data_IF_410453157457
#
_entry.id   IF_410453157457
#
_cell.length_a   1.000
_cell.length_b   1.000
_cell.length_c   1.000
_cell.angle_alpha   90.00
_cell.angle_beta   90.00
_cell.angle_gamma   90.00
#
_symmetry.space_group_name_H-M   'P 1'
#
loop_
_entity.id
_entity.type
_entity.pdbx_description
1 polymer ?
#
# COMPACT_ATOMS: atom_id res chain seq x y z
N UNK A 1 -11.65 -12.94 -16.76
CA UNK A 1 -12.39 -12.56 -15.79
C UNK A 1 -12.00 -11.50 -14.89
N UNK A 2 -12.07 -10.31 -14.74
CA UNK A 2 -11.98 -9.57 -13.12
C UNK A 2 -12.23 -10.58 -12.43
N UNK A 3 -11.19 -10.06 -11.20
CA UNK A 3 -11.96 -10.91 -10.01
C UNK A 3 -13.21 -10.00 -9.10
N UNK A 4 -13.30 -10.57 -8.32
CA UNK A 4 -15.00 -10.06 -7.46
C UNK A 4 -14.10 -8.47 -6.75
N UNK A 5 -12.83 -9.12 -6.42
CA UNK A 5 -11.90 -7.59 -5.78
C UNK A 5 -11.39 -6.48 -6.73
N UNK A 6 -11.24 -7.12 -8.23
CA UNK A 6 -10.95 -5.90 -8.93
C UNK A 6 -12.03 -5.05 -9.63
N UNK A 7 -13.02 -5.23 -9.36
CA UNK A 7 -14.58 -5.01 -9.73
C UNK A 7 -14.88 -3.71 -8.71
N UNK A 8 -14.80 -4.58 -7.17
CA UNK A 8 -14.82 -3.34 -6.24
C UNK A 8 -14.31 -2.51 -6.74
N UNK A 9 -12.59 -2.73 -6.51
CA UNK A 9 -11.80 -1.81 -6.43
C UNK A 9 -12.06 -0.60 -8.08
N UNK A 10 -12.36 -1.03 -8.73
CA UNK A 10 -12.40 -0.38 -10.27
C UNK A 10 -13.60 0.77 -9.95
N UNK A 11 -14.70 0.27 -8.98
CA UNK A 11 -15.97 1.24 -8.82
C UNK A 11 -15.65 2.09 -8.09
N UNK A 12 -14.82 1.82 -6.69
CA UNK A 12 -14.27 2.57 -5.75
C UNK A 12 -13.61 3.67 -6.21
N UNK A 13 -12.54 3.28 -7.15
CA UNK A 13 -11.61 4.23 -7.24
C UNK A 13 -12.08 5.58 -8.57
N UNK A 14 -13.38 4.71 -9.37
CA UNK A 14 -13.45 5.89 -10.16
C UNK A 14 -14.46 6.83 -9.39
N UNK A 15 -14.09 6.78 -8.28
CA UNK A 15 -15.81 8.04 -7.32
C UNK A 15 -14.90 7.99 -6.45
N UNK A 16 -13.68 7.85 -5.85
CA UNK A 16 -13.27 8.31 -4.38
C UNK A 16 -12.48 8.80 -4.66
N UNK A 17 -12.50 10.29 -3.84
CA UNK A 17 -11.31 11.05 -3.66
C UNK A 17 -10.86 10.66 -2.37
N UNK A 18 -10.70 9.84 -1.50
CA UNK A 18 -10.31 9.93 -0.25
C UNK A 18 -9.41 8.36 -0.17
N UNK A 19 -8.51 8.46 0.42
CA UNK A 19 -7.66 7.37 0.89
C UNK A 19 -8.32 6.01 1.10
N UNK A 20 -8.15 5.06 0.35
CA UNK A 20 -9.03 3.90 0.63
C UNK A 20 -8.09 2.82 0.45
N UNK A 21 -8.51 2.06 1.73
CA UNK A 21 -7.78 0.54 2.12
C UNK A 21 -8.88 -0.31 1.60
N UNK A 22 -8.31 -1.25 0.94
CA UNK A 22 -9.37 -2.75 0.07
C UNK A 22 -8.40 -3.77 1.34
N UNK A 23 -9.27 -4.16 2.01
CA UNK A 23 -8.67 -5.44 2.86
C UNK A 23 -9.40 -6.87 3.11
N UNK A 24 -8.23 -7.75 2.62
CA UNK A 24 -8.66 -9.06 2.44
C UNK A 24 -7.85 -9.67 3.39
N UNK A 25 -9.01 -10.37 4.61
CA UNK A 25 -8.04 -11.11 5.98
C UNK A 25 -8.04 -12.54 5.57
N UNK A 26 -7.28 -13.22 6.01
CA UNK A 26 -7.02 -14.46 6.06
C UNK A 26 -6.77 -14.98 7.74
N UNK A 27 -6.37 -14.15 8.39
CA UNK A 27 -6.23 -14.24 10.31
C UNK A 27 -6.60 -12.74 10.46
N UNK A 28 -6.50 -12.90 12.10
CA UNK A 28 -7.34 -11.59 12.39
C UNK A 28 -6.27 -10.72 12.67
N UNK A 29 -6.13 -9.51 11.87
CA UNK A 29 -4.88 -8.34 11.91
C UNK A 29 -4.07 -8.42 13.08
N UNK A 30 -4.24 -8.83 14.55
CA UNK A 30 -3.88 -8.68 16.07
C UNK A 30 -2.78 -10.44 15.78
N UNK A 31 -3.21 -11.06 15.11
CA UNK A 31 -2.13 -12.11 15.09
C UNK A 31 -1.40 -12.10 13.86
N UNK A 32 -0.70 -11.03 13.44
CA UNK A 32 0.32 -10.75 12.10
C UNK A 32 1.49 -10.65 13.38
N UNK A 33 2.41 -10.95 12.80
CA UNK A 33 3.98 -11.06 13.28
C UNK A 33 5.16 -9.68 12.71
N UNK A 34 4.42 -9.85 11.39
CA UNK A 34 5.01 -8.46 10.59
C UNK A 34 4.06 -7.88 9.39
N UNK A 35 4.33 -7.01 9.58
CA UNK A 35 3.52 -6.27 8.45
C UNK A 35 5.18 -6.10 7.31
N UNK A 36 4.44 -6.52 5.63
CA UNK A 36 5.43 -5.62 4.41
C UNK A 36 4.84 -4.56 3.83
N UNK A 37 5.36 -3.61 3.58
CA UNK A 37 4.76 -2.81 3.32
C UNK A 37 5.57 -2.09 1.91
N UNK A 38 4.75 -2.45 0.39
CA UNK A 38 5.59 -2.05 -0.71
C UNK A 38 4.88 -0.70 -1.28
N UNK A 39 5.80 -0.03 -1.60
CA UNK A 39 5.46 1.43 -1.66
C UNK A 39 6.20 1.39 -3.68
N UNK A 40 5.45 1.88 -4.55
CA UNK A 40 5.97 2.43 -5.32
C UNK A 40 6.72 3.74 -5.64
N UNK A 41 7.62 3.54 -6.63
CA UNK A 41 8.54 4.73 -6.91
C UNK A 41 7.76 6.16 -7.18
N UNK A 42 8.45 7.41 -6.57
CA UNK A 42 7.50 8.54 -6.80
C UNK A 42 6.43 8.67 -5.60
N UNK A 43 5.85 7.97 -4.75
CA UNK A 43 4.91 7.50 -3.74
C UNK A 43 5.21 9.14 -3.14
N UNK A 44 5.85 9.31 -2.54
CA UNK A 44 6.08 11.09 -1.39
C UNK A 44 6.23 11.91 -2.12
N UNK A 45 5.79 12.14 -3.61
CA UNK A 45 5.29 13.08 -4.40
C UNK A 45 3.46 12.82 -4.61
N UNK A 46 2.96 12.18 -4.62
CA UNK A 46 1.49 12.40 -4.19
C UNK A 46 1.23 13.14 -3.11
N UNK A 47 0.27 13.79 -3.49
CA UNK A 47 -0.25 14.67 -2.21
C UNK A 47 -1.19 14.17 -1.23
N UNK A 48 -1.67 12.40 -1.27
CA UNK A 48 -2.00 11.80 -0.48
C UNK A 48 -0.95 11.00 0.52
N UNK A 49 0.06 11.13 0.42
CA UNK A 49 1.27 10.70 0.94
C UNK A 49 1.32 10.23 2.30
N UNK A 50 1.17 11.87 3.23
CA UNK A 50 1.31 11.77 4.20
C UNK A 50 -0.01 11.31 5.53
N UNK A 51 -1.10 11.20 4.74
CA UNK A 51 -2.11 10.58 5.55
C UNK A 51 -2.09 9.12 5.10
N UNK A 52 -1.85 9.05 4.01
CA UNK A 52 -1.65 7.37 4.43
C UNK A 52 -0.67 6.72 5.07
N UNK A 53 0.22 7.80 5.24
CA UNK A 53 1.39 7.01 5.57
C UNK A 53 0.82 6.82 7.61
N UNK A 54 0.29 8.08 7.52
CA UNK A 54 -0.42 7.84 9.48
C UNK A 54 -1.27 7.50 9.45
N UNK A 55 -2.02 6.70 8.49
CA UNK A 55 -3.01 5.59 8.98
C UNK A 55 -2.37 4.34 9.01
N UNK A 56 -1.64 3.83 8.19
CA UNK A 56 -0.86 2.12 7.99
C UNK A 56 -0.10 2.42 9.46
N UNK A 57 0.65 3.45 9.58
CA UNK A 57 1.41 3.28 10.87
C UNK A 57 0.87 3.05 12.23
N UNK A 58 -0.55 3.84 12.11
CA UNK A 58 -1.43 3.57 13.16
C UNK A 58 -2.09 2.26 13.22
N UNK A 59 -2.59 1.41 12.47
CA UNK A 59 -2.94 0.06 12.16
C UNK A 59 -1.47 -0.76 12.54
N UNK A 60 -0.33 -0.81 12.00
CA UNK A 60 0.66 -1.44 12.42
C UNK A 60 0.82 -1.73 13.79
N UNK A 61 0.78 -0.21 14.42
CA UNK A 61 1.34 -0.34 15.58
C UNK A 61 0.57 -1.11 16.82
N UNK A 62 -1.08 -0.89 16.33
CA UNK A 62 -1.92 -1.32 17.10
C UNK A 62 -2.21 -2.65 17.23
N UNK A 63 -1.02 -3.44 16.41
CA UNK A 63 -0.73 -4.63 16.36
C UNK A 63 0.02 -5.12 17.26
N UNK A 64 1.35 -4.24 17.36
CA UNK A 64 1.96 -4.71 18.12
C UNK A 64 3.43 -5.18 17.43
N UNK A 65 3.22 -5.10 15.88
CA UNK A 65 4.32 -6.10 14.86
C UNK A 65 5.06 -5.75 13.98
N UNK A 66 5.89 -5.80 13.58
CA UNK A 66 7.18 -5.24 12.93
C UNK A 66 6.97 -5.12 11.54
N UNK A 67 7.29 -3.77 11.29
CA UNK A 67 6.94 -3.48 9.99
C UNK A 67 8.37 -2.93 8.92
N UNK A 68 8.41 -3.66 8.03
CA UNK A 68 9.21 -3.88 6.76
C UNK A 68 8.62 -2.60 5.70
N UNK A 69 9.66 -1.55 5.60
CA UNK A 69 9.00 -0.94 4.46
C UNK A 69 9.99 -1.27 3.01
N UNK A 70 9.68 -1.04 2.11
CA UNK A 70 10.13 -1.74 1.06
C UNK A 70 9.80 -0.53 0.10
N UNK A 71 10.61 0.24 -1.36
CA UNK A 71 10.20 1.54 -1.58
C UNK A 71 11.52 1.98 -2.38
N UNK A 72 11.72 3.20 -3.05
CA UNK A 72 13.05 3.44 -3.78
C UNK A 72 13.64 4.47 -2.21
N UNK A 73 14.97 5.03 -2.47
CA UNK A 73 15.95 5.58 -1.54
C UNK A 73 15.36 6.48 -1.47
N UNK A 74 14.12 7.77 -1.98
CA UNK A 74 14.01 8.90 -1.67
C UNK A 74 12.63 8.74 -1.01
N UNK A 75 11.69 7.57 -1.20
CA UNK A 75 10.56 7.51 -0.71
C UNK A 75 10.69 6.65 0.26
N UNK A 76 11.57 5.82 1.33
CA UNK A 76 12.38 5.75 2.33
C UNK A 76 12.97 6.92 3.23
N UNK A 77 13.58 7.66 2.09
CA UNK A 77 14.20 8.88 3.31
C UNK A 77 12.74 9.56 3.33
N UNK A 78 11.92 10.05 2.93
CA UNK A 78 10.72 10.70 3.34
C UNK A 78 9.89 9.59 4.47
N UNK A 79 10.06 8.76 4.28
CA UNK A 79 9.24 7.97 5.17
C UNK A 79 10.19 7.72 6.59
N UNK A 80 11.66 7.86 6.65
CA UNK A 80 11.87 7.84 7.41
C UNK A 80 11.85 9.31 8.38
N UNK A 81 11.84 10.38 7.85
CA UNK A 81 11.28 11.70 8.16
C UNK A 81 9.75 12.08 8.87
N UNK A 82 9.16 11.04 8.35
CA UNK A 82 8.06 11.21 8.98
C UNK A 82 7.89 10.35 9.84
N UNK A 83 8.00 9.18 10.19
CA UNK A 83 8.26 8.35 11.06
C UNK A 83 9.04 8.12 12.36
N UNK A 84 10.32 8.46 11.88
CA UNK A 84 11.69 8.73 12.75
C UNK A 84 11.47 9.30 14.11
N UNK A 85 10.31 9.68 14.47
CA UNK A 85 10.44 10.35 15.73
C UNK A 85 9.70 9.23 16.68
N UNK A 86 8.75 8.35 15.97
CA UNK A 86 7.70 7.93 16.42
C UNK A 86 8.17 6.30 16.51
N UNK A 87 7.95 5.92 17.62
CA UNK A 87 8.38 4.33 18.38
C UNK A 87 7.28 3.26 18.01
N UNK A 88 8.44 1.91 17.88
CA UNK A 88 8.18 0.97 17.24
C UNK A 88 9.30 0.19 16.42
N UNK A 89 9.04 -0.65 16.57
CA UNK A 89 10.05 -1.51 15.20
C UNK A 89 9.61 -1.23 14.14
N UNK A 90 10.58 -0.63 13.16
CA UNK A 90 10.76 -0.95 11.61
C UNK A 90 12.00 -1.17 11.12
N UNK A 91 11.90 -1.29 9.43
CA UNK A 91 13.06 -1.49 8.99
C UNK A 91 12.52 -1.21 7.83
N UNK A 92 13.81 -0.24 7.05
CA UNK A 92 13.45 -0.07 5.24
C UNK A 92 14.44 -0.99 4.75
N UNK A 93 13.93 -0.97 3.74
CA UNK A 93 14.92 -1.96 2.54
C UNK A 93 14.58 -1.03 1.17
N UNK A 94 15.43 -0.97 0.67
CA UNK A 94 15.61 -0.38 -1.00
C UNK A 94 14.97 -1.50 -1.84
N UNK A 95 13.88 -0.61 -2.90
CA UNK A 95 13.09 -1.78 -4.13
C UNK A 95 13.38 -1.01 -5.33
N UNK A 96 14.25 -0.92 -6.15
CA UNK A 96 14.57 0.61 -7.47
C UNK A 96 13.03 0.24 -8.13
N UNK A 97 12.90 -0.92 -8.12
CA UNK A 97 11.53 -1.14 -9.25
C UNK A 97 10.29 -1.54 -8.24
N UNK A 98 9.26 -0.86 -8.19
CA UNK A 98 8.05 -1.60 -7.67
C UNK A 98 8.02 -2.60 -8.14
N UNK A 99 8.54 -3.22 -9.29
CA UNK A 99 7.78 -4.87 -9.58
C UNK A 99 8.38 -5.80 -9.38
N UNK A 100 9.59 -5.39 -8.66
CA UNK A 100 10.31 -7.02 -7.92
C UNK A 100 9.89 -6.87 -6.76
N UNK A 101 8.79 -6.10 -6.13
CA UNK A 101 8.03 -6.68 -5.18
C UNK A 101 7.76 -8.21 -4.78
N UNK A 102 7.79 -9.05 -5.99
CA UNK A 102 7.28 -10.16 -6.52
C UNK A 102 8.64 -11.12 -5.65
N UNK A 103 9.79 -10.91 -5.96
CA UNK A 103 11.10 -11.32 -5.44
C UNK A 103 10.70 -11.06 -4.08
N UNK A 104 10.75 -10.01 -3.55
CA UNK A 104 10.25 -10.06 -2.02
C UNK A 104 9.32 -10.78 -1.06
N UNK A 105 8.17 -11.75 -1.94
CA UNK A 105 7.13 -12.31 -1.82
C UNK A 105 7.41 -13.21 -1.74
N UNK A 106 8.36 -14.11 -2.30
CA UNK A 106 8.70 -15.37 -2.26
C UNK A 106 9.22 -15.64 -0.93
N UNK A 107 9.01 -14.94 0.14
CA UNK A 107 10.09 -15.52 1.56
C UNK A 107 8.50 -15.26 2.27
N UNK A 108 7.43 -14.46 1.71
CA UNK A 108 6.31 -14.07 2.67
C UNK A 108 6.01 -15.30 3.90
N UNK A 109 5.81 -15.33 4.91
CA UNK A 109 5.38 -15.61 5.69
C UNK A 109 3.68 -15.87 6.05
N UNK A 110 3.07 -16.99 6.41
CA UNK A 110 1.54 -16.91 6.45
C UNK A 110 1.15 -15.46 7.90
N UNK A 111 2.16 -15.40 8.47
CA UNK A 111 1.53 -14.63 9.57
C UNK A 111 2.24 -13.27 8.85
N UNK A 112 2.67 -12.98 7.87
CA UNK A 112 2.85 -11.52 7.55
C UNK A 112 1.48 -10.97 6.68
N UNK A 113 1.06 -9.59 7.37
CA UNK A 113 0.16 -8.59 6.61
C UNK A 113 0.91 -8.28 5.36
N UNK A 114 0.63 -8.00 4.41
CA UNK A 114 1.16 -7.57 2.94
C UNK A 114 0.22 -6.20 2.79
N UNK A 115 1.15 -4.91 3.04
CA UNK A 115 0.46 -3.72 2.35
C UNK A 115 0.73 -3.21 0.78
N UNK A 116 0.33 -3.48 0.03
CA UNK A 116 0.73 -2.59 -1.23
C UNK A 116 0.19 -1.28 -1.52
N UNK A 117 1.09 -0.41 -1.84
CA UNK A 117 0.40 1.02 -2.09
C UNK A 117 0.09 0.96 -2.90
N UNK A 118 -0.71 0.92 -3.76
CA UNK A 118 -1.03 1.66 -5.40
C UNK A 118 -0.66 3.29 -5.74
N UNK A 119 -1.31 3.53 -6.88
CA UNK A 119 -1.63 4.79 -7.73
C UNK A 119 -3.42 4.39 -8.78
N UNK A 120 -3.59 6.26 -8.68
CA UNK A 120 -4.94 5.91 -9.51
C UNK A 120 -3.75 6.22 -10.50
N UNK A 121 -5.04 5.83 -11.87
CA UNK A 121 -4.06 6.01 -13.52
C UNK A 121 -3.45 7.35 -13.53
N UNK A 122 -3.87 8.12 -13.05
CA UNK A 122 -3.41 9.71 -13.21
C UNK A 122 -2.52 10.21 -12.34
N UNK A 123 -2.37 9.35 -11.44
CA UNK A 123 -1.15 9.76 -10.45
C UNK A 123 0.15 9.28 -10.70
N UNK A 124 1.09 10.27 -10.39
CA UNK A 124 2.66 10.17 -10.64
C UNK A 124 3.54 8.83 -10.20
N UNK A 125 2.81 8.36 -8.86
CA UNK A 125 3.73 6.63 -8.82
C UNK A 125 2.88 5.46 -9.67
N UNK A 126 1.94 5.85 -10.28
CA UNK A 126 1.04 4.77 -11.35
C UNK A 126 1.77 4.03 -11.66
N UNK A 127 1.71 2.42 -11.64
CA UNK A 127 2.52 2.02 -12.83
C UNK A 127 1.32 0.79 -13.90
N UNK A 128 1.94 0.70 -14.94
CA UNK A 128 0.49 -0.17 -15.20
C UNK A 128 0.76 -1.59 -14.82
N UNK A 129 1.76 -2.29 -14.01
CA UNK A 129 1.91 -3.67 -13.49
C UNK A 129 0.49 -3.46 -12.27
N UNK A 130 0.26 -2.25 -11.67
CA UNK A 130 -0.56 -2.05 -10.70
C UNK A 130 -2.12 -2.92 -11.43
N UNK A 131 -2.73 -2.34 -12.44
CA UNK A 131 -3.40 -3.60 -13.02
C UNK A 131 -3.85 -4.72 -12.67
N UNK A 132 -2.87 -5.86 -12.24
CA UNK A 132 -2.51 -6.79 -12.20
C UNK A 132 -2.48 -7.37 -10.97
N UNK A 133 -2.06 -6.56 -10.10
CA UNK A 133 -2.12 -6.92 -8.79
C UNK A 133 -3.32 -7.35 -8.20
N UNK A 134 -4.71 -7.01 -7.68
CA UNK A 134 -5.46 -7.74 -7.02
C UNK A 134 -6.04 -9.18 -8.11
N UNK A 135 -5.61 -9.57 -9.33
CA UNK A 135 -5.88 -10.48 -9.67
C UNK A 135 -4.56 -11.49 -9.46
N UNK A 136 -3.03 -11.24 -9.19
CA UNK A 136 -2.21 -11.98 -8.94
C UNK A 136 -2.27 -12.34 -7.21
N UNK A 137 -2.78 -11.34 -6.18
CA UNK A 137 -2.59 -11.66 -5.18
C UNK A 137 -4.03 -12.70 -4.68
N UNK A 138 -5.04 -12.56 -5.54
CA UNK A 138 -5.90 -13.84 -5.27
C UNK A 138 -5.60 -14.67 -6.05
N UNK A 139 -4.81 -15.02 -6.98
CA UNK A 139 -4.26 -16.19 -7.44
C UNK A 139 -3.16 -17.20 -6.36
N UNK A 140 -2.32 -16.13 -6.32
CA UNK A 140 -0.91 -16.72 -5.27
C UNK A 140 -0.96 -16.36 -4.17
N UNK A 141 -1.69 -16.39 -3.38
CA UNK A 141 -1.65 -15.32 -2.32
C UNK A 141 -2.97 -15.54 -0.98
N UNK A 142 -3.69 -16.01 -2.15
CA UNK A 142 -5.12 -16.78 -1.04
C UNK A 142 -4.80 -16.97 0.03
N UNK A 143 -3.80 -17.33 1.22
CA UNK A 143 -3.40 -17.71 2.36
C UNK A 143 -2.98 -16.66 3.07
N UNK A 144 -2.53 -15.51 2.71
CA UNK A 144 -2.05 -14.23 3.26
C UNK A 144 -3.36 -13.49 3.64
N UNK A 145 -2.96 -12.64 4.68
CA UNK A 145 -3.80 -11.73 4.56
C UNK A 145 -3.40 -10.28 3.49
N UNK A 146 -4.13 -9.12 3.44
CA UNK A 146 -3.35 -8.11 2.13
C UNK A 146 -4.56 -6.92 2.59
N UNK A 147 -3.73 -5.63 2.52
CA UNK A 147 -4.40 -4.79 1.86
C UNK A 147 -3.36 -3.69 1.40
N UNK A 148 -4.75 -3.23 0.29
CA UNK A 148 -4.32 -2.42 -1.43
C UNK A 148 -4.85 -1.24 -0.36
N UNK A 149 -3.83 -0.16 -0.72
CA UNK A 149 -3.41 1.39 -0.13
C UNK A 149 -3.80 2.30 -1.53
N UNK A 150 -4.63 2.84 -1.54
CA UNK A 150 -4.75 3.99 -2.47
C UNK A 150 -5.12 5.29 -2.15
N UNK A 151 -4.38 5.82 -2.17
CA UNK A 151 -3.64 7.65 -1.18
C UNK A 151 -4.82 8.44 -2.12
N UNK A 152 -5.25 9.55 -1.10
CA UNK A 152 -6.03 10.84 -1.69
C UNK A 152 -5.40 11.26 -3.22
N UNK A 153 -6.29 11.91 -3.99
CA UNK A 153 -5.72 12.45 -5.03
C UNK A 153 -5.90 14.02 -4.31
N UNK A 154 -5.50 14.96 -4.66
CA UNK A 154 -6.23 16.60 -4.41
C UNK A 154 -6.40 17.29 -5.35
N UNK A 155 -6.09 16.32 -6.87
CA UNK A 155 -6.60 17.01 -7.87
C UNK A 155 -8.12 16.93 -8.06
N UNK A 156 -8.55 16.12 -7.67
CA UNK A 156 -10.09 15.49 -8.22
C UNK A 156 -11.22 15.81 -7.14
N UNK A 157 -10.53 16.88 -6.39
CA UNK A 157 -11.51 17.28 -5.43
C UNK A 157 -11.30 18.68 -5.99
N UNK A 158 -10.52 19.28 -6.51
CA UNK A 158 -10.32 20.74 -7.10
C UNK A 158 -11.23 20.80 -8.52
N UNK A 159 -11.38 19.56 -9.05
CA UNK A 159 -11.88 19.59 -10.72
C UNK A 159 -13.35 19.94 -10.01
N UNK A 160 -13.58 19.19 -8.98
CA UNK A 160 -14.96 19.55 -8.95
C UNK A 160 -16.19 20.29 -8.01
N UNK A 161 -15.23 21.73 -8.05
CA UNK A 161 -15.08 23.02 -7.52
C UNK A 161 -15.21 23.84 -8.53
N UNK A 162 -14.40 23.48 -9.79
CA UNK A 162 -14.30 24.61 -11.02
C UNK A 162 -15.15 23.94 -12.47
N UNK A 163 -16.01 22.99 -12.08
CA UNK A 163 -17.24 22.73 -12.94
C UNK A 163 -18.32 22.90 -11.95
#
# INVERSE_FOLDING_TARGET
PSSFLGRITEGILDYSDVTTLIYKPAQPLSTMKRHLVVIPVQAEKEAGFPQWVARVWNVIQNTGAKAIFYGSSDTLGRLKTLLGKRGGEMEFTELSDWEDFLIVFRDVHKDDNLWIVMSRHNGISFNPSMNRIPGYLNKYFQQNSFILVYPLQANASANRYLT
#
